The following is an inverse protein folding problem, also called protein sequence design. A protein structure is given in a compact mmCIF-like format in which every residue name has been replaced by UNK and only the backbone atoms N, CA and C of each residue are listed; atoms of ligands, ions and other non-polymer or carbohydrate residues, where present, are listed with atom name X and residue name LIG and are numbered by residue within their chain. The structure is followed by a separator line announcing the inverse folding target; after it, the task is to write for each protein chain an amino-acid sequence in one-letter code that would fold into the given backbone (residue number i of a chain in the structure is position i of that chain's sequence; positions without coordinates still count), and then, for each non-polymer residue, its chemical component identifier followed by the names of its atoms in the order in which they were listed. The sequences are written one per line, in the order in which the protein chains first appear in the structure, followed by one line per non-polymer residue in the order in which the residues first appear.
data_IF_299491503776
#
_entry.id   IF_299491503776
#
_cell.length_a   1.000
_cell.length_b   1.000
_cell.length_c   1.000
_cell.angle_alpha   90.00
_cell.angle_beta   90.00
_cell.angle_gamma   90.00
#
_symmetry.space_group_name_H-M   'P 1'
#
loop_
_entity.id
_entity.type
_entity.pdbx_description
1 polymer ?
#
# COMPACT_ATOMS: atom_id res chain seq x y z
N UNK A 1 -10.17 -10.76 8.32
CA UNK A 1 -10.31 -9.45 7.85
C UNK A 1 -11.04 -8.63 8.72
N UNK A 2 -10.33 -7.59 9.10
CA UNK A 2 -10.63 -6.38 10.14
C UNK A 2 -11.86 -5.69 9.55
N UNK A 3 -12.48 -5.39 10.09
CA UNK A 3 -13.80 -4.26 9.44
C UNK A 3 -13.39 -2.77 10.54
N UNK A 4 -13.84 -1.78 9.77
CA UNK A 4 -13.15 -0.66 10.21
C UNK A 4 -14.13 0.86 9.84
N UNK A 5 -14.72 1.49 10.99
CA UNK A 5 -15.06 2.60 10.62
C UNK A 5 -14.12 3.93 10.98
N UNK A 6 -14.12 4.81 10.46
CA UNK A 6 -13.16 6.20 10.48
C UNK A 6 -14.05 7.22 9.91
N UNK A 7 -13.84 8.36 10.96
CA UNK A 7 -14.56 9.52 10.58
C UNK A 7 -13.43 10.41 9.93
N UNK A 8 -13.58 11.14 8.85
CA UNK A 8 -12.40 11.60 8.45
C UNK A 8 -13.07 13.08 7.81
N UNK A 9 -12.70 14.38 7.61
CA UNK A 9 -12.62 15.63 6.87
C UNK A 9 -13.05 15.49 5.50
N UNK A 10 -13.98 15.93 4.59
CA UNK A 10 -14.73 16.15 3.78
C UNK A 10 -13.45 16.17 2.56
N UNK A 11 -12.56 16.75 2.43
CA UNK A 11 -11.61 16.77 1.75
C UNK A 11 -10.20 15.96 2.79
N UNK A 12 -9.48 14.98 1.94
CA UNK A 12 -8.49 14.49 2.67
C UNK A 12 -7.21 13.71 1.97
N UNK A 13 -6.31 13.32 1.84
CA UNK A 13 -5.48 12.56 1.37
C UNK A 13 -5.22 11.04 1.96
N UNK A 14 -5.29 9.99 1.43
CA UNK A 14 -5.21 8.89 2.29
C UNK A 14 -4.08 8.29 1.61
N UNK A 15 -2.73 7.93 2.66
CA UNK A 15 -1.34 7.72 2.03
C UNK A 15 -1.51 6.11 2.34
N UNK A 16 -1.11 5.49 0.93
CA UNK A 16 -1.47 3.66 1.20
C UNK A 16 0.00 3.11 0.71
N UNK A 17 0.63 3.03 1.80
CA UNK A 17 1.77 2.50 2.06
C UNK A 17 2.44 1.36 2.37
N UNK A 18 3.76 0.73 2.64
CA UNK A 18 3.98 -0.71 3.55
C UNK A 18 5.74 -1.14 2.69
N UNK A 19 5.74 -2.44 3.06
CA UNK A 19 7.09 -3.11 2.32
C UNK A 19 8.39 -1.88 2.41
N UNK A 20 8.08 -1.72 4.25
CA UNK A 20 9.54 -0.72 4.66
C UNK A 20 10.20 -2.01 5.19
N UNK A 21 10.22 -2.77 5.28
CA UNK A 21 10.98 -3.80 6.03
C UNK A 21 12.19 -3.32 6.94
N UNK A 22 11.62 -2.76 7.95
CA UNK A 22 12.94 -1.82 9.28
C UNK A 22 13.47 -3.33 9.41
N UNK A 23 15.10 -2.83 9.29
CA UNK A 23 15.95 -4.21 9.75
C UNK A 23 16.81 -4.32 8.45
N UNK A 24 16.19 -4.16 7.37
CA UNK A 24 17.18 -4.05 6.01
C UNK A 24 17.91 -2.94 5.73
N UNK A 25 19.43 -3.01 5.25
CA UNK A 25 20.02 -1.83 5.18
C UNK A 25 19.83 -1.43 3.50
N UNK A 26 18.59 -1.89 2.87
CA UNK A 26 18.15 -1.23 0.96
C UNK A 26 16.82 -0.72 2.10
N UNK A 27 16.63 -0.38 2.71
CA UNK A 27 15.23 0.09 3.38
C UNK A 27 15.89 1.40 3.05
N UNK A 28 15.08 2.28 2.32
CA UNK A 28 15.51 3.82 1.99
C UNK A 28 15.16 4.97 3.10
N UNK A 29 15.87 5.05 3.98
CA UNK A 29 15.27 6.29 5.18
C UNK A 29 14.78 7.66 4.41
N UNK A 30 15.76 7.76 3.34
CA UNK A 30 15.33 8.95 2.75
C UNK A 30 13.69 9.22 1.88
N UNK A 31 13.80 8.17 1.81
CA UNK A 31 12.19 7.81 0.78
C UNK A 31 10.97 7.89 2.14
N UNK A 32 11.57 7.47 3.25
CA UNK A 32 10.30 7.22 4.57
C UNK A 32 10.48 8.92 5.13
N UNK A 33 11.15 9.44 4.96
CA UNK A 33 10.94 10.88 6.05
C UNK A 33 10.51 11.43 4.68
N UNK A 34 11.03 11.05 3.43
CA UNK A 34 9.95 12.13 2.31
C UNK A 34 8.60 12.07 2.58
N UNK A 35 8.21 10.64 2.78
CA UNK A 35 6.63 10.10 3.23
C UNK A 35 5.94 11.46 4.28
N UNK A 36 6.68 10.89 5.70
CA UNK A 36 6.85 12.07 6.47
C UNK A 36 6.61 13.30 6.84
N UNK A 37 7.51 13.48 6.16
CA UNK A 37 7.04 15.47 5.65
C UNK A 37 6.20 15.42 4.85
N UNK A 38 6.02 14.84 3.61
CA UNK A 38 4.01 15.01 3.03
C UNK A 38 3.15 14.43 3.68
N UNK A 39 3.26 13.65 4.95
CA UNK A 39 2.11 13.12 5.13
C UNK A 39 1.82 14.55 6.63
N UNK A 40 2.42 15.49 7.21
CA UNK A 40 2.41 16.65 7.75
C UNK A 40 2.26 17.91 6.94
N UNK A 41 2.53 17.63 5.84
CA UNK A 41 2.48 19.38 4.61
C UNK A 41 1.25 18.86 4.07
N UNK A 42 1.06 20.37 3.77
CA UNK A 42 -0.10 20.64 2.22
C UNK A 42 0.49 19.65 1.16
N UNK A 43 -0.57 18.50 0.87
CA UNK A 43 -0.49 18.37 -0.08
C UNK A 43 -1.37 18.09 -0.89
N UNK A 44 -1.45 18.83 -2.29
CA UNK A 44 -2.23 19.20 -3.83
C UNK A 44 -3.51 19.76 -2.77
N UNK A 45 -3.02 21.37 -2.36
CA UNK A 45 -4.17 22.09 -2.07
C UNK A 45 -4.63 21.57 -0.43
N UNK A 46 -4.60 20.20 0.09
CA UNK A 46 -5.23 19.68 0.98
C UNK A 46 -4.44 19.29 2.56
N UNK A 47 -4.83 19.58 3.64
CA UNK A 47 -3.83 19.49 5.10
C UNK A 47 -4.09 18.45 5.75
N UNK A 48 -5.46 17.38 5.40
CA UNK A 48 -5.73 16.60 6.26
C UNK A 48 -5.65 15.51 5.53
N UNK A 49 -4.22 14.52 5.93
CA UNK A 49 -3.57 13.48 5.39
C UNK A 49 -3.60 12.37 6.53
N UNK A 50 -3.79 11.25 5.77
CA UNK A 50 -4.10 9.92 6.66
C UNK A 50 -3.12 9.08 5.96
N UNK A 51 -2.33 7.94 7.10
CA UNK A 51 -2.24 6.65 6.67
C UNK A 51 -2.95 5.47 6.90
N UNK A 52 -2.41 4.46 5.82
CA UNK A 52 -2.84 3.13 5.90
C UNK A 52 -1.40 2.69 5.47
N UNK A 53 -0.65 1.38 6.54
CA UNK A 53 0.35 0.98 6.49
C UNK A 53 -0.25 -0.64 5.81
N UNK A 54 0.41 -0.79 4.75
CA UNK A 54 -0.12 -2.59 4.25
C UNK A 54 0.50 -3.38 4.51
N UNK A 55 1.65 -3.16 5.80
CA UNK A 55 2.64 -4.36 6.03
C UNK A 55 3.67 -4.77 5.72
N UNK A 56 4.44 -5.69 6.34
CA UNK A 56 5.65 -5.54 6.73
C UNK A 56 7.03 -4.79 6.80
N UNK A 57 6.15 -4.47 7.93
CA UNK A 57 6.92 -3.41 8.90
C UNK A 57 8.14 -3.25 9.25
N UNK A 58 8.87 -4.74 9.16
CA UNK A 58 9.88 -5.47 9.96
C UNK A 58 10.66 -6.30 8.65
N UNK A 59 11.73 -6.28 8.54
CA UNK A 59 12.67 -7.51 7.00
C UNK A 59 11.84 -8.97 7.66
N UNK A 60 12.24 -9.37 9.57
CA UNK A 60 12.19 -10.08 9.80
C UNK A 60 12.75 -11.71 9.21
N UNK A 61 14.64 -11.09 8.79
CA UNK A 61 15.18 -11.93 8.35
C UNK A 61 16.46 -11.90 9.38
N UNK A 62 16.05 -13.37 9.92
CA UNK A 62 17.18 -13.29 11.66
C UNK A 62 18.46 -13.92 11.44
N UNK A 63 19.40 -14.52 12.02
CA UNK A 63 20.78 -14.95 11.74
C UNK A 63 20.60 -16.43 11.47
N UNK A 64 19.78 -16.86 11.96
CA UNK A 64 19.30 -18.53 11.27
C UNK A 64 18.52 -18.25 9.98
N UNK A 65 18.48 -17.38 9.53
CA UNK A 65 17.31 -17.61 7.95
C UNK A 65 18.50 -17.38 6.67
N UNK A 66 18.39 -18.51 6.05
CA UNK A 66 19.25 -18.67 5.27
C UNK A 66 19.60 -17.42 4.07
N UNK A 67 18.57 -16.50 3.88
CA UNK A 67 18.71 -15.25 3.02
C UNK A 67 19.50 -14.04 4.21
N UNK A 68 19.71 -14.55 5.28
CA UNK A 68 20.99 -13.24 6.27
C UNK A 68 22.02 -13.65 5.94
N UNK A 69 22.35 -12.63 4.90
CA UNK A 69 23.91 -12.22 4.95
C UNK A 69 24.27 -11.39 5.90
N UNK A 70 25.70 -11.90 6.63
CA UNK A 70 26.69 -10.68 7.60
C UNK A 70 27.06 -9.69 6.94
N UNK A 71 26.84 -9.55 5.86
CA UNK A 71 27.72 -8.25 5.05
C UNK A 71 27.44 -7.20 5.83
N UNK A 72 28.37 -6.56 6.21
CA UNK A 72 28.62 -4.65 6.27
C UNK A 72 28.84 -3.91 5.62
N UNK A 73 28.45 -2.82 5.33
CA UNK A 73 29.03 -2.02 4.02
C UNK A 73 30.26 -1.52 4.62
N UNK A 74 31.06 -1.62 3.91
CA UNK A 74 32.60 -1.31 4.78
C UNK A 74 32.76 -0.08 4.89
N UNK A 75 32.16 1.17 4.27
CA UNK A 75 31.95 2.13 4.81
C UNK A 75 30.49 2.92 5.61
N UNK A 76 29.80 1.80 6.29
CA UNK A 76 28.66 2.55 6.72
C UNK A 76 28.38 1.77 8.15
N UNK A 77 28.44 2.70 9.25
CA UNK A 77 28.18 2.34 10.46
C UNK A 77 26.50 1.84 11.14
N UNK A 78 25.20 1.57 9.89
CA UNK A 78 24.08 0.63 10.17
C UNK A 78 24.79 -0.58 9.89
N UNK A 79 24.55 -1.05 10.86
CA UNK A 79 24.46 -2.59 10.77
C UNK A 79 22.94 -3.18 10.64
N UNK A 80 22.85 -4.49 9.70
CA UNK A 80 21.81 -5.14 9.91
C UNK A 80 21.74 -5.43 11.33
N UNK A 81 20.08 -5.50 11.92
CA UNK A 81 19.56 -5.65 12.95
C UNK A 81 19.10 -7.04 13.32
N UNK A 82 19.75 -8.30 13.75
CA UNK A 82 19.50 -9.37 13.25
C UNK A 82 18.64 -9.70 14.42
N UNK A 83 18.22 -8.98 15.52
CA UNK A 83 17.36 -9.37 16.36
C UNK A 83 15.52 -8.61 16.21
N UNK A 84 14.44 -9.53 16.04
CA UNK A 84 13.36 -9.68 15.88
C UNK A 84 12.80 -7.85 16.73
N UNK A 85 12.81 -8.02 17.98
CA UNK A 85 12.48 -7.29 19.13
C UNK A 85 13.48 -5.44 18.56
N UNK A 86 14.73 -5.72 18.18
CA UNK A 86 15.17 -4.57 17.82
C UNK A 86 14.33 -4.00 16.62
N UNK A 87 14.14 -4.58 15.58
CA UNK A 87 13.31 -4.29 14.61
C UNK A 87 11.95 -3.98 14.93
N UNK A 88 11.41 -4.19 15.71
CA UNK A 88 9.99 -3.85 15.87
C UNK A 88 10.35 -2.37 16.49
N UNK A 89 11.19 -2.66 17.61
CA UNK A 89 11.42 -0.77 18.36
C UNK A 89 11.78 -0.09 17.38
N UNK A 90 12.53 -0.25 15.90
CA UNK A 90 12.71 0.37 14.92
C UNK A 90 11.76 0.85 14.32
N UNK A 91 10.65 -0.10 13.85
CA UNK A 91 9.34 0.40 12.97
C UNK A 91 8.55 1.21 14.08
N UNK A 92 8.34 0.91 15.68
CA UNK A 92 7.23 1.74 15.95
C UNK A 92 8.23 3.22 16.16
N UNK A 93 9.51 3.26 16.66
CA UNK A 93 10.35 4.50 16.64
C UNK A 93 10.38 5.37 15.23
N UNK A 94 9.90 5.02 14.24
CA UNK A 94 10.25 5.69 12.65
C UNK A 94 8.71 6.07 12.34
N UNK A 95 7.68 5.64 13.03
CA UNK A 95 6.09 5.58 12.48
C UNK A 95 5.90 6.51 13.70
N UNK A 96 6.04 6.72 15.14
CA UNK A 96 5.72 7.42 15.54
C UNK A 96 5.65 9.22 15.90
N UNK A 97 6.27 9.74 14.70
CA UNK A 97 6.02 10.85 13.90
C UNK A 97 4.65 11.12 13.60
N UNK A 98 4.44 10.16 12.91
CA UNK A 98 2.70 9.70 12.32
C UNK A 98 1.99 8.96 12.93
N UNK A 99 2.08 8.64 14.05
CA UNK A 99 0.95 7.96 14.58
C UNK A 99 -0.65 8.05 14.49
N UNK A 100 -0.17 9.29 14.76
CA UNK A 100 -1.92 10.20 14.93
C UNK A 100 -2.45 10.33 13.59
N UNK A 101 -2.01 10.04 12.36
CA UNK A 101 -2.32 10.11 11.26
C UNK A 101 -2.59 8.45 10.52
N UNK A 102 -2.33 7.73 10.98
CA UNK A 102 -2.60 6.32 11.17
C UNK A 102 -3.42 5.40 11.10
N UNK A 103 -4.44 5.56 9.81
CA UNK A 103 -6.02 4.73 10.33
C UNK A 103 -5.32 3.26 11.02
N UNK A 104 -4.62 2.80 10.19
CA UNK A 104 -4.49 1.09 10.93
C UNK A 104 -3.40 0.29 10.09
N UNK A 105 -2.97 -0.13 10.75
CA UNK A 105 -1.46 -1.00 10.14
C UNK A 105 -1.67 -2.30 10.09
N UNK A 106 -1.82 -3.20 8.65
CA UNK A 106 -1.64 -4.53 8.32
C UNK A 106 -0.50 -5.40 8.71
N UNK A 107 -0.32 -6.55 9.30
CA UNK A 107 0.21 -7.97 8.87
C UNK A 107 0.86 -8.00 7.62
N UNK A 108 2.20 -8.11 7.69
CA UNK A 108 2.83 -8.87 6.52
C UNK A 108 3.51 -10.14 6.75
N UNK A 109 4.07 -10.72 5.53
CA UNK A 109 4.31 -12.22 5.46
C UNK A 109 5.72 -12.17 6.24
N UNK A 110 6.19 -10.74 6.06
CA UNK A 110 7.48 -10.99 7.06
C UNK A 110 7.68 -11.31 8.68
N UNK A 111 6.96 -10.49 9.29
CA UNK A 111 6.40 -10.55 10.64
C UNK A 111 5.85 -11.86 10.67
N UNK A 112 5.21 -12.52 10.08
CA UNK A 112 4.76 -13.96 10.67
C UNK A 112 5.54 -14.61 10.76
N UNK A 113 6.81 -14.60 9.99
CA UNK A 113 7.67 -16.09 9.72
C UNK A 113 8.00 -16.07 11.34
N UNK A 114 8.51 -15.16 11.74
CA UNK A 114 8.71 -15.06 13.84
C UNK A 114 7.00 -15.12 14.73
N UNK A 115 6.06 -15.53 14.25
CA UNK A 115 4.96 -16.01 14.81
C UNK A 115 5.26 -16.91 16.18
N UNK A 116 6.49 -17.55 16.57
CA UNK A 116 7.19 -17.93 17.64
C UNK A 116 6.95 -16.65 18.95
N UNK A 117 7.13 -15.33 18.20
CA UNK A 117 7.34 -14.29 19.08
C UNK A 117 5.92 -13.35 19.26
N UNK A 118 5.33 -14.19 18.92
CA UNK A 118 3.96 -13.87 18.84
C UNK A 118 3.24 -12.85 17.68
N UNK A 119 2.79 -11.75 17.79
CA UNK A 119 2.07 -10.81 16.22
C UNK A 119 2.89 -9.81 16.72
N UNK A 120 4.26 -9.83 16.21
CA UNK A 120 5.18 -8.73 16.54
C UNK A 120 4.71 -7.78 15.50
N UNK A 121 3.55 -7.17 14.39
CA UNK A 121 2.43 -6.15 14.18
C UNK A 121 1.68 -5.54 15.04
N UNK A 122 0.66 -6.54 15.41
CA UNK A 122 -0.38 -6.15 16.61
C UNK A 122 0.58 -5.25 18.01
N UNK A 123 1.63 -5.86 18.33
CA UNK A 123 2.68 -5.12 19.42
C UNK A 123 2.85 -3.57 19.19
N UNK A 124 3.35 -3.51 17.79
CA UNK A 124 3.69 -2.38 17.47
C UNK A 124 2.63 -1.77 17.57
N UNK A 125 1.59 -1.99 16.83
CA UNK A 125 0.37 -1.27 17.01
C UNK A 125 -0.24 -0.58 18.31
N UNK A 126 0.25 -1.67 19.12
CA UNK A 126 -0.35 -1.84 20.48
C UNK A 126 0.51 -0.18 20.87
N UNK A 127 1.92 -0.76 20.78
CA UNK A 127 2.68 0.70 21.49
C UNK A 127 2.83 1.76 20.94
N UNK A 128 2.24 2.15 19.36
CA UNK A 128 1.61 3.44 18.76
C UNK A 128 0.48 3.61 18.95
N UNK A 129 -0.66 2.94 19.83
CA UNK A 129 -2.03 3.93 20.43
C UNK A 129 -2.84 3.32 18.44
N UNK A 130 -2.27 2.75 17.67
CA UNK A 130 -3.28 2.64 16.13
C UNK A 130 -3.38 1.29 16.32
N UNK A 131 -4.86 1.34 15.11
CA UNK A 131 -5.28 -0.17 14.86
C UNK A 131 -4.96 -0.97 14.39
N UNK A 132 -4.39 -2.51 14.68
CA UNK A 132 -4.25 -3.01 13.59
C UNK A 132 -5.36 -3.99 13.03
N UNK A 133 -4.81 -3.89 11.56
CA UNK A 133 -5.66 -4.21 10.94
C UNK A 133 -5.79 -5.82 10.51
N UNK A 134 -5.02 -6.44 10.78
CA UNK A 134 -5.12 -8.10 10.75
C UNK A 134 -4.09 -8.10 8.99
N UNK A 135 -4.19 -9.07 8.40
CA UNK A 135 -3.68 -9.28 7.13
C UNK A 135 -4.93 -8.37 6.22
N UNK A 136 -5.64 -8.45 6.19
CA UNK A 136 -6.36 -7.65 5.43
C UNK A 136 -7.86 -7.29 6.35
N UNK A 137 -7.86 -5.79 6.13
CA UNK A 137 -8.63 -5.00 6.83
C UNK A 137 -9.62 -3.78 5.47
N UNK A 138 -10.87 -3.99 5.92
CA UNK A 138 -11.41 -3.48 4.96
C UNK A 138 -12.28 -1.54 5.98
N UNK A 139 -11.89 -0.70 5.48
CA UNK A 139 -12.49 0.92 5.98
C UNK A 139 -13.42 1.83 5.55
N UNK A 140 -14.34 1.27 6.81
CA UNK A 140 -15.39 2.32 5.76
C UNK A 140 -15.70 4.23 6.09
N UNK A 141 -15.72 4.80 5.46
CA UNK A 141 -15.09 6.05 5.59
C UNK A 141 -16.16 7.06 5.48
N UNK A 142 -16.65 7.52 6.85
CA UNK A 142 -17.61 8.76 6.81
C UNK A 142 -17.26 9.94 7.12
N UNK A 143 -18.10 10.94 6.91
CA UNK A 143 -18.19 12.49 6.98
C UNK A 143 -17.97 13.08 8.62
N UNK A 144 -17.89 14.27 9.35
CA UNK A 144 -18.42 14.26 10.25
C UNK A 144 -19.43 14.33 10.66
N UNK A 145 -20.73 14.15 9.96
CA UNK A 145 -22.85 13.78 10.23
C UNK A 145 -22.35 12.24 10.26
N UNK A 146 -22.04 11.40 9.77
CA UNK A 146 -21.51 9.91 10.01
C UNK A 146 -22.40 9.51 8.86
N UNK A 147 -22.37 10.22 7.46
CA UNK A 147 -22.67 9.80 6.02
C UNK A 147 -21.68 9.33 5.52
N UNK A 148 -22.07 8.02 4.54
CA UNK A 148 -20.86 6.77 3.99
C UNK A 148 -20.15 7.59 2.98
N UNK A 149 -19.08 8.14 2.73
CA UNK A 149 -17.75 8.72 1.78
C UNK A 149 -17.54 8.05 1.03
N UNK A 150 -16.84 6.98 1.29
CA UNK A 150 -16.67 5.75 0.44
C UNK A 150 -16.05 4.49 1.75
N UNK A 151 -15.48 3.18 0.74
CA UNK A 151 -15.10 2.05 1.53
C UNK A 151 -13.59 1.77 0.31
N UNK A 152 -12.87 1.30 1.68
CA UNK A 152 -11.57 0.97 1.02
C UNK A 152 -11.38 -0.60 1.49
N UNK A 153 -10.79 -1.68 0.41
CA UNK A 153 -10.54 -2.95 0.65
C UNK A 153 -9.02 -2.67 0.59
N UNK A 154 -8.12 -3.10 1.91
CA UNK A 154 -6.42 -2.87 1.89
C UNK A 154 -6.38 -4.35 2.23
N UNK A 155 -5.03 -5.11 1.90
CA UNK A 155 -4.55 -6.17 1.90
C UNK A 155 -3.01 -6.56 1.73
N UNK A 156 -1.90 -7.23 3.05
CA UNK A 156 -0.92 -6.87 2.46
C UNK A 156 -0.90 -8.25 0.81
N UNK A 157 -1.25 -9.07 1.21
CA UNK A 157 -1.59 -9.83 0.23
C UNK A 157 -0.06 -10.80 -0.17
N UNK A 158 -0.56 -11.86 -0.89
CA UNK A 158 0.95 -12.73 -1.37
C UNK A 158 0.77 -12.93 -2.89
N UNK A 159 -0.12 -12.94 -3.87
CA UNK A 159 0.57 -13.58 -4.92
C UNK A 159 1.40 -12.26 -6.00
N UNK A 160 2.20 -12.82 -6.80
CA UNK A 160 3.21 -12.25 -7.61
C UNK A 160 2.04 -11.54 -8.50
N UNK A 161 2.91 -10.32 -8.57
CA UNK A 161 2.16 -9.26 -10.13
C UNK A 161 3.86 -9.26 -11.18
N UNK A 162 3.49 -10.12 -11.95
CA UNK A 162 4.61 -9.78 -13.26
C UNK A 162 3.96 -9.90 -14.97
N UNK A 163 5.01 -9.62 -15.46
CA UNK A 163 3.80 -10.11 -16.79
C UNK A 163 5.70 -10.32 -17.50
N UNK A 164 5.74 -11.12 -18.81
CA UNK A 164 6.51 -11.35 -19.54
C UNK A 164 6.93 -11.02 -20.93
N UNK A 165 5.81 -10.04 -21.24
CA UNK A 165 5.68 -8.93 -22.28
C UNK A 165 6.83 -8.28 -22.57
N UNK A 166 7.98 -8.35 -23.53
CA UNK A 166 9.01 -7.46 -24.13
C UNK A 166 8.33 -5.81 -24.45
N UNK A 167 7.20 -5.52 -24.97
CA UNK A 167 6.57 -4.30 -25.09
C UNK A 167 6.38 -3.72 -23.42
N UNK A 168 6.82 -2.18 -23.05
CA UNK A 168 6.57 -1.98 -21.65
C UNK A 168 4.92 -1.66 -21.58
N UNK A 169 4.30 -1.23 -22.69
CA UNK A 169 3.30 -0.82 -22.43
C UNK A 169 1.85 -1.87 -21.77
N UNK A 170 2.05 -2.41 -23.03
CA UNK A 170 1.63 -4.48 -22.84
C UNK A 170 1.83 -5.01 -21.93
N UNK A 171 3.31 -4.72 -21.12
CA UNK A 171 3.66 -5.35 -19.85
C UNK A 171 2.53 -4.57 -18.93
N UNK A 172 2.45 -3.29 -18.30
CA UNK A 172 2.02 -2.64 -17.79
C UNK A 172 0.68 -3.69 -17.43
N UNK A 173 -0.08 -3.39 -18.80
CA UNK A 173 -1.38 -3.21 -18.92
C UNK A 173 -1.63 -4.70 -18.36
N UNK A 174 -0.91 -5.46 -18.69
CA UNK A 174 -1.24 -7.07 -18.33
C UNK A 174 -0.97 -7.01 -16.48
N UNK A 175 0.18 -6.55 -15.78
CA UNK A 175 0.43 -6.55 -14.60
C UNK A 175 -0.65 -5.70 -13.87
N UNK A 176 -1.41 -4.49 -14.45
CA UNK A 176 -2.74 -3.84 -13.77
C UNK A 176 -4.29 -4.89 -14.19
N UNK A 177 -4.17 -5.72 -15.05
CA UNK A 177 -5.01 -6.41 -15.10
C UNK A 177 -4.69 -8.03 -14.18
N UNK A 178 -3.59 -7.88 -13.76
CA UNK A 178 -3.11 -9.42 -12.88
C UNK A 178 -3.85 -8.73 -11.61
N UNK A 179 -3.12 -7.60 -11.34
CA UNK A 179 -3.66 -6.90 -9.81
C UNK A 179 -5.28 -6.38 -9.42
N UNK A 180 -5.69 -6.80 -10.87
CA UNK A 180 -7.39 -6.40 -10.71
C UNK A 180 -8.12 -7.61 -10.56
N UNK A 181 -7.72 -8.99 -11.37
CA UNK A 181 -7.85 -9.81 -10.98
C UNK A 181 -7.97 -10.64 -9.40
N UNK A 182 -6.86 -10.20 -9.07
CA UNK A 182 -6.67 -10.29 -7.63
C UNK A 182 -7.26 -9.78 -6.56
N UNK A 183 -7.84 -8.92 -6.99
CA UNK A 183 -8.88 -8.03 -5.71
C UNK A 183 -10.20 -7.74 -5.92
N UNK A 184 -10.23 -8.00 -7.30
CA UNK A 184 -12.06 -7.58 -7.73
C UNK A 184 -13.07 -8.36 -6.89
N UNK A 185 -12.84 -9.72 -6.10
CA UNK A 185 -13.63 -10.47 -5.55
C UNK A 185 -13.75 -10.28 -4.36
N UNK A 186 -13.07 -9.63 -3.77
CA UNK A 186 -12.33 -9.55 -1.96
C UNK A 186 -13.31 -8.61 -1.57
N UNK A 187 -14.01 -7.53 -1.64
CA UNK A 187 -14.87 -6.83 -1.38
C UNK A 187 -15.52 -5.84 -2.69
N UNK A 188 -16.97 -6.26 -2.80
CA UNK A 188 -17.95 -5.84 -3.60
C UNK A 188 -18.10 -4.70 -3.55
N UNK A 189 -17.98 -3.93 -2.62
CA UNK A 189 -18.99 -2.36 -2.19
C UNK A 189 -17.80 -1.52 -2.24
N UNK A 190 -16.31 -1.91 -2.13
CA UNK A 190 -15.18 -0.75 -1.74
C UNK A 190 -14.98 -0.39 -3.04
N UNK A 191 -15.03 1.04 -3.59
CA UNK A 191 -14.79 1.92 -4.21
C UNK A 191 -12.86 1.73 -4.50
N UNK A 192 -12.42 1.74 -3.61
CA UNK A 192 -11.20 1.37 -3.56
C UNK A 192 -10.32 0.78 -2.73
N UNK A 193 -9.65 -0.69 -3.75
CA UNK A 193 -9.11 -1.73 -3.37
C UNK A 193 -7.39 -1.84 -3.69
N UNK A 194 -6.45 -1.79 -2.44
CA UNK A 194 -5.10 -1.82 -2.50
C UNK A 194 -4.44 -3.57 -2.14
N UNK A 195 -3.27 -3.52 -2.53
CA UNK A 195 -2.07 -4.61 -2.14
C UNK A 195 -1.15 -3.52 -1.56
N UNK A 196 -0.13 -4.50 -1.10
CA UNK A 196 1.45 -4.50 -1.08
C UNK A 196 1.58 -5.92 -1.55
N UNK A 197 2.83 -6.21 -0.71
CA UNK A 197 3.96 -7.11 -0.79
C UNK A 197 4.81 -7.62 -1.98
N UNK A 198 4.41 -6.95 -3.10
CA UNK A 198 5.01 -7.30 -4.50
C UNK A 198 6.40 -6.06 -5.19
N UNK A 199 6.33 -5.19 -4.22
CA UNK A 199 7.18 -4.18 -4.19
C UNK A 199 7.09 -3.40 -5.65
N UNK A 200 5.61 -3.38 -6.04
CA UNK A 200 5.30 -2.58 -7.23
C UNK A 200 4.52 -1.57 -6.93
N UNK A 201 4.44 -0.42 -7.88
CA UNK A 201 3.83 0.90 -7.65
C UNK A 201 2.86 1.11 -8.90
N UNK A 202 1.55 0.45 -8.88
CA UNK A 202 0.97 0.41 -9.75
C UNK A 202 -0.35 0.97 -9.57
N UNK A 203 -1.33 1.48 -10.33
CA UNK A 203 -2.43 1.89 -10.39
C UNK A 203 -3.11 1.10 -11.98
N UNK A 204 -4.28 1.02 -11.31
CA UNK A 204 -5.53 0.80 -12.24
C UNK A 204 -6.94 1.55 -12.12
N UNK A 205 -7.23 2.55 -12.94
CA UNK A 205 -8.16 3.41 -12.78
C UNK A 205 -9.69 2.86 -13.23
N UNK A 206 -10.34 3.25 -13.11
CA UNK A 206 -11.72 3.24 -13.14
C UNK A 206 -11.94 2.81 -15.06
N UNK A 207 -12.62 2.28 -15.59
CA UNK A 207 -12.59 2.68 -16.61
C UNK A 207 -14.78 2.76 -17.04
N UNK A 208 -14.80 3.99 -17.96
CA UNK A 208 -16.33 3.59 -18.72
C UNK A 208 -16.21 2.85 -19.71
N UNK A 209 -17.23 1.98 -20.12
CA UNK A 209 -17.25 1.15 -21.47
C UNK A 209 -18.51 2.14 -22.29
N UNK A 210 -18.00 1.91 -23.83
CA UNK A 210 -19.34 2.61 -24.48
C UNK A 210 -20.10 1.91 -24.63
N UNK A 211 -22.03 1.84 -24.90
CA UNK A 211 -22.80 1.01 -24.67
C UNK A 211 -23.93 1.65 -25.40
N UNK A 212 -24.60 1.22 -26.42
CA UNK A 212 -25.54 1.35 -27.19
C UNK A 212 -26.88 0.82 -26.12
N UNK A 213 -28.09 2.26 -26.71
CA UNK A 213 -29.10 1.52 -25.80
C UNK A 213 -30.57 2.24 -26.66
N UNK A 214 -31.21 1.44 -26.85
CA UNK A 214 -33.00 1.66 -27.88
C UNK A 214 -33.78 2.54 -26.91
N UNK A 215 -35.26 3.33 -27.38
CA UNK A 215 -36.21 2.83 -26.66
C UNK A 215 -37.48 2.73 -28.05
N UNK A 216 -36.81 1.77 -28.56
CA UNK A 216 -37.73 1.19 -29.75
C UNK A 216 -37.96 2.42 -30.84
N UNK A 217 -37.24 3.61 -31.12
CA UNK A 217 -37.36 4.26 -31.79
C UNK A 217 -36.11 4.90 -32.19
N UNK A 218 -35.20 5.18 -31.37
CA UNK A 218 -33.67 5.98 -31.62
C UNK A 218 -33.02 5.20 -31.12
N UNK A 219 -31.64 5.05 -31.55
CA UNK A 219 -30.69 4.13 -30.80
C UNK A 219 -29.64 5.88 -30.16
N UNK A 220 -29.69 5.59 -28.78
CA UNK A 220 -28.80 6.58 -28.04
C UNK A 220 -27.09 5.25 -27.44
N UNK A 221 -26.26 6.47 -27.68
CA UNK A 221 -24.86 6.28 -26.99
C UNK A 221 -24.73 6.88 -25.46
N UNK A 222 -23.82 5.78 -24.74
CA UNK A 222 -24.31 6.02 -23.19
C UNK A 222 -23.18 5.61 -22.50
N UNK A 223 -22.14 5.74 -21.79
CA UNK A 223 -21.11 5.57 -21.07
C UNK A 223 -21.68 5.06 -20.09
N UNK A 224 -20.64 4.07 -19.57
CA UNK A 224 -21.30 3.24 -18.26
C UNK A 224 -21.02 3.89 -16.86
N UNK A 225 -21.56 3.80 -15.74
CA UNK A 225 -21.27 5.25 -14.70
C UNK A 225 -22.06 4.39 -13.27
N UNK A 226 -21.17 5.00 -12.42
CA UNK A 226 -21.14 3.95 -10.86
C UNK A 226 -21.10 4.94 -9.85
N UNK A 227 -21.87 4.65 -8.49
CA UNK A 227 -21.68 5.87 -7.47
C UNK A 227 -20.63 4.99 -6.66
N UNK A 228 -19.42 5.55 -5.81
CA UNK A 228 -18.72 5.05 -5.29
C UNK A 228 -19.00 4.39 -3.72
N UNK A 229 -20.23 5.06 -3.63
CA UNK A 229 -21.44 4.06 -2.35
C UNK A 229 -22.30 3.44 -2.43
N UNK A 230 -22.20 2.76 -3.84
CA UNK A 230 -23.19 1.04 -4.13
C UNK A 230 -22.83 0.20 -2.85
N UNK A 231 -23.79 -0.64 -2.68
CA UNK A 231 -24.02 -1.97 -1.85
C UNK A 231 -22.93 -2.91 -3.14
N UNK A 232 -23.17 -2.25 -4.43
CA UNK A 232 -22.25 -3.42 -5.60
C UNK A 232 -21.86 -2.32 -6.59
N UNK A 233 -20.17 -2.23 -6.62
CA UNK A 233 -19.69 -1.72 -7.74
C UNK A 233 -18.88 -2.25 -8.14
N UNK A 234 -19.17 -2.33 -9.99
CA UNK A 234 -18.82 -3.03 -10.96
C UNK A 234 -17.19 -2.97 -10.55
N UNK A 235 -16.98 -4.47 -10.85
CA UNK A 235 -15.22 -4.24 -10.89
C UNK A 235 -14.04 -2.97 -11.93
N UNK A 236 -15.34 -2.80 -13.03
CA UNK A 236 -14.36 -2.03 -13.79
C UNK A 236 -14.32 -0.48 -13.09
N UNK A 237 -15.48 -0.31 -11.99
CA UNK A 237 -15.61 1.06 -11.79
C UNK A 237 -14.94 1.61 -10.50
N UNK A 238 -14.17 0.47 -10.13
CA UNK A 238 -12.80 0.56 -8.82
C UNK A 238 -11.44 1.27 -8.81
N UNK A 239 -11.08 2.00 -8.19
CA UNK A 239 -9.49 1.83 -8.24
C UNK A 239 -8.47 0.84 -7.53
N UNK A 240 -7.97 0.10 -8.52
CA UNK A 240 -6.96 -0.81 -7.74
C UNK A 240 -5.75 0.14 -7.50
N UNK A 241 -5.38 -0.49 -6.01
CA UNK A 241 -3.73 0.20 -5.90
C UNK A 241 -2.90 -1.15 -5.94
N UNK A 242 -1.40 -1.16 -6.17
CA UNK A 242 -0.42 -2.03 -5.79
C UNK A 242 0.83 -0.31 -5.21
N UNK A 243 0.70 -0.80 -3.74
CA UNK A 243 0.73 0.23 -2.59
C UNK A 243 2.76 0.49 -3.42
N UNK A 244 3.62 0.12 -3.68
CA UNK A 244 5.13 0.37 -3.78
C UNK A 244 5.42 -0.15 -2.89
N UNK A 245 7.08 0.20 -2.31
CA UNK A 245 7.79 -0.17 -1.37
C UNK A 245 9.00 0.69 -1.01
N UNK A 246 9.90 0.98 -0.21
CA UNK A 246 10.40 1.40 0.03
C UNK A 246 12.07 0.63 0.14
N UNK A 247 11.68 -0.49 0.19
CA UNK A 247 12.88 -1.39 0.17
C UNK A 247 13.43 -1.39 -1.36
N UNK A 248 14.96 -0.75 -1.81
CA UNK A 248 15.91 -0.98 -3.02
C UNK A 248 15.86 -2.71 -2.90
N UNK A 249 16.14 -3.35 -4.48
CA UNK A 249 16.33 -4.60 -4.73
C UNK A 249 17.46 -4.96 -4.74
N UNK A 250 18.52 -3.49 -5.04
CA UNK A 250 20.08 -3.50 -5.41
C UNK A 250 20.44 -2.25 -4.19
N UNK A 251 22.19 -2.56 -4.14
CA UNK A 251 22.54 -1.63 -3.12
C UNK A 251 23.97 -1.57 -3.65
N UNK A 252 24.94 0.05 -2.97
CA UNK A 252 26.10 0.24 -3.42
C UNK A 252 27.01 -0.84 -2.34
N UNK A 253 27.85 -1.99 -2.87
CA UNK A 253 28.62 -2.80 -1.61
C UNK A 253 28.19 -3.78 -0.82
N UNK A 254 26.66 -4.09 -1.64
CA UNK A 254 26.26 -4.97 -0.71
C UNK A 254 25.56 -5.56 -1.35
N UNK A 255 25.41 -7.22 -1.58
CA UNK A 255 24.82 -8.06 -2.04
C UNK A 255 23.55 -8.65 -1.24
N UNK A 256 22.14 -8.00 -1.85
CA UNK A 256 20.89 -8.47 -1.33
C UNK A 256 20.74 -9.11 -1.99
N UNK A 257 19.50 -10.21 -1.38
CA UNK A 257 18.94 -11.72 -1.72
C UNK A 257 18.05 -11.04 -2.94
N UNK A 258 17.44 -9.83 -3.64
CA UNK A 258 16.87 -9.70 -4.79
C UNK A 258 17.69 -9.55 -6.07
N UNK A 259 19.07 -9.42 -5.74
CA UNK A 259 20.54 -9.04 -6.59
C UNK A 259 21.00 -10.42 -6.87
N UNK A 260 21.27 -11.34 -5.81
CA UNK A 260 21.11 -12.71 -5.98
C UNK A 260 20.35 -14.23 -6.71
N UNK A 261 19.22 -13.39 -7.12
CA UNK A 261 18.22 -14.04 -7.44
C UNK A 261 17.67 -13.27 -8.87
N UNK A 262 18.51 -12.52 -9.34
CA UNK A 262 18.67 -11.52 -10.23
C UNK A 262 16.94 -11.04 -10.80
N UNK A 263 16.63 -10.30 -9.68
CA UNK A 263 15.49 -9.65 -10.12
C UNK A 263 15.70 -8.27 -10.62
N UNK A 264 15.11 -8.07 -11.67
CA UNK A 264 14.57 -6.62 -12.14
C UNK A 264 14.74 -5.84 -11.04
N UNK A 265 14.92 -4.28 -11.07
CA UNK A 265 15.08 -3.24 -10.47
C UNK A 265 13.39 -2.56 -10.33
N UNK A 266 12.91 -1.92 -9.37
CA UNK A 266 11.82 -1.56 -8.63
C UNK A 266 11.70 -0.05 -8.66
N UNK A 267 10.84 0.53 -8.91
CA UNK A 267 10.47 1.81 -8.86
C UNK A 267 9.85 1.87 -6.93
N UNK A 268 10.82 2.88 -6.28
CA UNK A 268 10.26 3.17 -4.65
C UNK A 268 9.18 4.48 -4.66
N UNK A 269 7.98 4.02 -3.71
CA UNK A 269 7.14 5.02 -3.71
C UNK A 269 5.77 4.57 -2.79
N UNK A 270 5.48 5.14 -2.77
CA UNK A 270 3.33 4.82 -2.27
C UNK A 270 2.52 5.36 -2.95
N UNK A 271 1.32 4.96 -2.85
CA UNK A 271 -0.01 5.32 -3.42
C UNK A 271 -0.71 6.97 -2.66
N UNK A 272 -1.03 7.45 -3.02
CA UNK A 272 -1.97 9.02 -2.49
C UNK A 272 -3.54 8.60 -3.22
N UNK A 273 -4.13 8.77 -2.26
CA UNK A 273 -5.91 8.87 -2.40
C UNK A 273 -6.10 9.66 -2.94
N UNK A 274 -6.57 11.06 -3.39
CA UNK A 274 -7.16 12.09 -3.14
C UNK A 274 -8.77 12.22 -3.08
N UNK A 275 -9.44 13.11 -1.99
CA UNK A 275 -10.62 13.13 -1.61
C UNK A 275 -10.89 14.17 -2.01
N UNK A 276 -11.92 14.90 -2.16
CA UNK A 276 -11.84 15.98 -2.11
C UNK A 276 -13.85 16.43 -2.35
N UNK A 277 -14.53 17.05 -1.47
CA UNK A 277 -15.57 17.22 -1.18
C UNK A 277 -16.38 16.08 -0.94
N UNK A 278 -16.17 15.27 -0.47
CA UNK A 278 -16.73 13.80 -0.28
C UNK A 278 -16.61 12.53 -0.92
N UNK A 279 -15.61 13.31 -2.75
CA UNK A 279 -15.58 12.66 -4.05
C UNK A 279 -14.42 11.98 -3.29
N UNK A 280 -14.24 10.85 -4.17
CA UNK A 280 -13.03 10.28 -4.54
C UNK A 280 -12.49 10.97 -6.34
N UNK A 281 -11.10 11.72 -6.03
CA UNK A 281 -10.44 12.27 -7.53
C UNK A 281 -9.77 11.69 -8.04
N UNK A 282 -9.08 11.08 -7.02
CA UNK A 282 -7.62 10.48 -8.23
C UNK A 282 -7.33 9.52 -6.90
N UNK A 283 -6.53 7.98 -7.43
CA UNK A 283 -5.72 7.60 -6.80
C UNK A 283 -4.39 7.36 -7.79
N UNK A 284 -3.08 8.06 -6.88
CA UNK A 284 -2.16 8.01 -7.91
C UNK A 284 -0.61 7.24 -6.85
N UNK A 285 0.39 6.81 -8.13
CA UNK A 285 1.57 6.80 -7.86
C UNK A 285 2.41 8.57 -7.36
N UNK A 286 2.97 8.26 -6.03
CA UNK A 286 4.25 8.73 -5.73
C UNK A 286 5.61 8.08 -6.34
N UNK A 287 5.62 8.58 -7.01
CA UNK A 287 7.88 8.35 -6.89
C UNK A 287 8.99 8.88 -6.30
N UNK A 288 9.97 8.21 -5.57
CA UNK A 288 10.59 8.57 -5.10
C UNK A 288 11.80 8.83 -5.63
N UNK A 289 12.23 10.07 -6.17
CA UNK A 289 13.76 10.06 -6.30
C UNK A 289 14.77 9.90 -5.44
N UNK A 290 15.24 9.01 -5.59
CA UNK A 290 16.55 8.29 -4.37
C UNK A 290 17.83 8.25 -5.68
#
# INVERSE_FOLDING_TARGET
MKLLTKKLEDSHNLFLFGDKHDGSMLSSQTGWKKLINMMHSRYDGCINNYGVDVGDIIEAIMVDDKRFYPEKPVDKDEAVIPSAIKQIDKAVEIREPIKESLLLMLDGNHPRKLWRFGNLTADACKRLGVEYGTYTAKLTITDSSGNLMYKTYATHGFKNITSTADDPKRRRSNMELILKRHLRFKAGDCAVMVKGHTHKLLVCKPESELFLTDDGHKIKQNYTGWGQNEDYIHPDARWYGNTGSFLKLHGEDMSGYAEIMEYDPIELGFLILKVRKRKIIELEPYYLKI
#
